data_IF_520186748085
#
_entry.id   IF_520186748085
#
_cell.length_a   1.000
_cell.length_b   1.000
_cell.length_c   1.000
_cell.angle_alpha   90.00
_cell.angle_beta   90.00
_cell.angle_gamma   90.00
#
_symmetry.space_group_name_H-M   'P 1'
#
loop_
_entity.id
_entity.type
_entity.pdbx_description
1 polymer ?
#
# COMPACT_ATOMS: atom_id res chain seq x y z
N UNK A 1 -24.58 -7.86 -30.55
CA UNK A 1 -23.62 -7.46 -29.66
C UNK A 1 -22.30 -7.96 -30.43
N UNK A 2 -22.34 -9.81 -30.72
CA UNK A 2 -21.08 -10.13 -32.07
C UNK A 2 -20.95 -9.96 -33.20
N UNK A 3 -22.12 -9.56 -34.00
CA UNK A 3 -22.59 -9.18 -34.89
C UNK A 3 -22.77 -7.73 -35.76
N UNK A 4 -22.65 -6.91 -34.51
CA UNK A 4 -22.23 -5.56 -34.11
C UNK A 4 -20.59 -5.00 -34.34
N UNK A 5 -19.83 -5.99 -34.77
CA UNK A 5 -18.51 -5.63 -35.11
C UNK A 5 -17.70 -4.83 -33.72
N UNK A 6 -18.28 -4.76 -32.49
CA UNK A 6 -18.24 -4.07 -31.33
C UNK A 6 -17.29 -4.98 -30.27
N UNK A 7 -17.24 -6.18 -30.25
CA UNK A 7 -16.39 -7.02 -29.83
C UNK A 7 -14.50 -6.76 -29.97
N UNK A 8 -14.34 -6.55 -31.62
CA UNK A 8 -12.94 -6.17 -31.61
C UNK A 8 -13.06 -4.46 -30.90
N UNK A 9 -14.04 -4.05 -30.57
CA UNK A 9 -13.74 -2.61 -30.31
C UNK A 9 -13.69 -2.89 -28.19
N UNK A 10 -14.55 -3.57 -27.84
CA UNK A 10 -14.39 -4.25 -26.56
C UNK A 10 -12.75 -4.95 -25.97
N UNK A 11 -12.03 -6.18 -26.68
CA UNK A 11 -11.34 -6.62 -26.82
C UNK A 11 -9.84 -5.22 -26.91
N UNK A 12 -10.12 -4.47 -27.87
CA UNK A 12 -9.07 -3.52 -27.85
C UNK A 12 -8.63 -2.24 -26.91
N UNK A 13 -9.82 -1.88 -25.94
CA UNK A 13 -9.95 -1.50 -24.45
C UNK A 13 -9.65 -2.21 -23.31
N UNK A 14 -9.98 -3.71 -23.61
CA UNK A 14 -9.24 -4.15 -22.26
C UNK A 14 -7.84 -4.65 -22.49
N UNK A 15 -7.11 -4.79 -24.11
CA UNK A 15 -5.85 -4.92 -23.89
C UNK A 15 -4.85 -3.52 -24.15
N UNK A 16 -5.66 -2.55 -24.49
CA UNK A 16 -5.04 -1.38 -23.76
C UNK A 16 -5.14 -0.48 -22.47
N UNK A 17 -6.17 -0.81 -21.78
CA UNK A 17 -6.08 -0.42 -20.48
C UNK A 17 -5.42 -1.78 -19.69
N UNK A 18 -5.23 -2.89 -19.80
CA UNK A 18 -3.96 -3.72 -19.21
C UNK A 18 -3.26 -3.35 -19.47
N UNK A 19 -2.32 -3.05 -20.97
CA UNK A 19 -0.78 -2.67 -21.25
C UNK A 19 -0.70 -1.40 -20.61
N UNK A 20 -1.86 -0.49 -20.26
CA UNK A 20 -1.55 1.05 -19.57
C UNK A 20 -1.26 0.89 -17.97
N UNK A 21 -2.70 0.11 -17.22
CA UNK A 21 -2.12 -0.50 -16.19
C UNK A 21 -0.43 -0.79 -15.62
N UNK A 22 -0.38 -2.33 -16.14
CA UNK A 22 1.06 -2.87 -16.40
C UNK A 22 1.96 -2.21 -16.29
N UNK A 23 2.09 -1.33 -16.95
CA UNK A 23 3.25 -0.12 -17.22
C UNK A 23 3.35 0.36 -15.89
N UNK A 24 2.25 1.18 -15.49
CA UNK A 24 2.49 1.60 -14.45
C UNK A 24 2.98 1.25 -13.28
N UNK A 25 2.55 0.06 -13.08
CA UNK A 25 2.71 -0.92 -12.13
C UNK A 25 4.13 -1.32 -12.29
N UNK A 26 4.79 -1.55 -13.13
CA UNK A 26 6.29 -1.58 -13.68
C UNK A 26 7.27 -0.35 -13.21
N UNK A 27 6.81 0.46 -13.87
CA UNK A 27 7.07 2.10 -13.81
C UNK A 27 7.36 2.27 -12.30
N UNK A 28 6.04 2.73 -11.60
CA UNK A 28 6.68 2.26 -9.93
C UNK A 28 7.57 1.89 -9.14
N UNK A 29 7.59 0.41 -9.56
CA UNK A 29 8.21 -0.45 -8.85
C UNK A 29 9.96 0.08 -9.41
N UNK A 30 9.92 0.66 -10.49
CA UNK A 30 11.35 1.52 -11.21
C UNK A 30 11.97 2.31 -10.55
N UNK A 31 10.94 3.29 -10.36
CA UNK A 31 11.25 4.69 -9.67
C UNK A 31 11.45 4.49 -8.21
N UNK A 32 10.71 3.66 -7.63
CA UNK A 32 10.97 3.34 -6.25
C UNK A 32 12.31 2.52 -5.83
N UNK A 33 12.59 1.38 -7.02
CA UNK A 33 13.71 1.21 -6.57
C UNK A 33 15.41 2.73 -7.21
N UNK A 34 15.22 3.17 -7.86
CA UNK A 34 15.88 4.37 -7.87
C UNK A 34 16.08 5.10 -6.38
N UNK A 35 14.70 5.70 -6.19
CA UNK A 35 15.21 6.26 -4.59
C UNK A 35 15.40 5.43 -3.63
N UNK A 36 15.53 4.10 -3.38
CA UNK A 36 15.83 3.39 -2.31
C UNK A 36 17.71 3.34 -2.23
N UNK A 37 17.54 2.74 -4.08
CA UNK A 37 18.91 2.47 -4.35
C UNK A 37 19.30 3.29 -5.48
N UNK A 38 20.54 4.39 -4.74
CA UNK A 38 20.89 5.13 -6.14
C UNK A 38 21.78 4.49 -7.25
N UNK A 39 22.61 3.32 -6.97
CA UNK A 39 23.12 2.59 -8.40
C UNK A 39 22.04 1.39 -8.64
N UNK A 40 21.16 1.60 -8.58
CA UNK A 40 19.83 0.01 -9.25
C UNK A 40 19.29 1.20 -10.86
N UNK A 41 19.21 0.93 -12.06
CA UNK A 41 18.54 1.59 -12.56
C UNK A 41 17.21 0.87 -12.74
N UNK A 42 16.09 1.77 -12.79
CA UNK A 42 14.50 1.84 -12.79
C UNK A 42 14.48 0.90 -13.39
N UNK A 43 14.73 1.36 -15.16
CA UNK A 43 14.42 0.29 -15.99
C UNK A 43 14.80 -1.38 -16.08
N UNK A 44 15.77 -1.51 -15.81
CA UNK A 44 15.84 -2.62 -15.26
C UNK A 44 15.39 -3.80 -14.34
N UNK A 45 15.33 -2.86 -13.45
CA UNK A 45 14.12 -3.18 -12.02
C UNK A 45 12.54 -3.71 -13.00
N UNK A 46 12.31 -2.46 -13.70
CA UNK A 46 10.71 -2.72 -14.45
C UNK A 46 10.76 -3.82 -15.15
N UNK A 47 12.07 -4.16 -15.71
CA UNK A 47 11.75 -5.37 -16.67
C UNK A 47 11.68 -6.49 -15.85
N UNK A 48 12.39 -6.85 -15.06
CA UNK A 48 12.58 -7.76 -14.16
C UNK A 48 11.02 -8.03 -13.39
N UNK A 49 10.63 -6.67 -12.95
CA UNK A 49 9.28 -6.95 -11.94
C UNK A 49 8.22 -8.05 -12.99
N UNK A 50 8.21 -6.91 -14.42
CA UNK A 50 7.30 -7.43 -15.28
C UNK A 50 7.90 -9.18 -15.97
N UNK A 51 8.59 -9.60 -15.87
CA UNK A 51 8.56 -11.24 -15.85
C UNK A 51 8.45 -11.89 -15.07
N UNK A 52 8.78 -11.38 -13.71
CA UNK A 52 8.61 -11.73 -12.68
C UNK A 52 6.78 -12.09 -12.33
N UNK A 53 6.22 -10.91 -13.14
CA UNK A 53 4.90 -10.56 -12.78
C UNK A 53 4.29 -11.85 -13.89
N UNK A 54 5.21 -11.81 -14.64
CA UNK A 54 3.85 -12.62 -15.90
C UNK A 54 4.77 -14.50 -16.00
N UNK A 55 5.54 -14.56 -15.69
CA UNK A 55 5.71 -16.15 -14.88
C UNK A 55 4.74 -16.23 -13.51
N UNK A 56 4.90 -15.42 -12.51
CA UNK A 56 3.78 -15.39 -11.40
C UNK A 56 2.19 -15.67 -12.12
N UNK A 57 1.56 -15.06 -12.94
CA UNK A 57 0.35 -15.08 -13.65
C UNK A 57 -0.18 -16.20 -14.25
N UNK A 58 1.35 -16.90 -14.98
CA UNK A 58 1.36 -18.28 -15.44
C UNK A 58 1.20 -19.24 -14.40
N UNK A 59 1.87 -19.48 -13.30
CA UNK A 59 2.29 -20.28 -11.89
C UNK A 59 0.95 -20.29 -11.09
N UNK A 60 0.51 -19.12 -11.39
CA UNK A 60 -0.33 -19.36 -9.96
C UNK A 60 -2.08 -19.31 -10.42
N UNK A 61 -3.03 -19.83 -9.68
CA UNK A 61 -4.30 -19.77 -10.12
C UNK A 61 -4.87 -18.54 -9.60
N UNK A 62 -5.35 -17.37 -10.72
CA UNK A 62 -5.67 -16.45 -10.64
C UNK A 62 -7.47 -16.42 -10.29
N UNK A 63 -8.10 -17.25 -9.89
CA UNK A 63 -9.38 -17.57 -9.68
C UNK A 63 -9.61 -17.21 -7.87
N UNK A 64 -8.04 -17.51 -6.86
CA UNK A 64 -8.27 -17.44 -5.73
C UNK A 64 -7.14 -15.66 -5.37
N UNK A 65 -7.21 -14.96 -6.03
CA UNK A 65 -6.78 -14.22 -5.81
C UNK A 65 -6.66 -12.75 -5.00
N UNK A 66 -7.75 -12.95 -4.13
CA UNK A 66 -8.74 -12.59 -3.13
C UNK A 66 -7.76 -12.04 -2.02
N UNK A 67 -6.98 -13.59 -0.99
CA UNK A 67 -6.26 -13.72 -0.54
C UNK A 67 -5.42 -12.93 -0.23
N UNK A 68 -4.43 -12.90 -1.73
CA UNK A 68 -3.45 -11.98 -1.72
C UNK A 68 -3.20 -10.64 -1.74
N UNK A 69 -4.31 -9.81 -2.04
CA UNK A 69 -5.10 -9.10 -2.45
C UNK A 69 -5.42 -8.54 -0.92
N UNK A 70 -6.13 -8.88 -0.25
CA UNK A 70 -5.71 -8.84 1.35
C UNK A 70 -4.89 -8.74 2.27
N UNK A 71 -3.84 -9.53 1.60
CA UNK A 71 -2.16 -9.30 2.47
C UNK A 71 -1.49 -8.31 2.14
N UNK A 72 -1.65 -7.50 0.91
CA UNK A 72 -1.25 -6.16 0.00
C UNK A 72 -1.78 -4.87 0.57
N UNK A 73 -3.17 -5.60 1.26
CA UNK A 73 -4.06 -4.15 1.41
C UNK A 73 -4.11 -4.24 3.15
N UNK A 74 -3.38 -5.29 3.76
CA UNK A 74 -3.06 -5.12 5.54
C UNK A 74 -2.10 -4.54 5.54
N UNK A 75 -0.80 -4.24 4.64
CA UNK A 75 0.68 -3.80 4.17
C UNK A 75 0.65 -2.42 4.12
N UNK A 76 -0.81 -2.09 2.98
CA UNK A 76 -0.55 -0.75 2.44
C UNK A 76 -2.13 0.17 3.47
N UNK A 77 -2.84 -0.08 3.94
CA UNK A 77 -3.87 0.17 4.30
C UNK A 77 -3.14 1.13 5.46
N UNK A 78 -3.04 0.38 6.58
CA UNK A 78 -2.21 1.09 8.09
C UNK A 78 -0.60 2.01 7.42
N UNK A 79 -0.11 1.64 6.27
CA UNK A 79 0.82 2.60 5.68
C UNK A 79 0.66 4.30 5.18
N UNK A 80 -0.94 4.12 4.76
CA UNK A 80 -1.32 5.46 4.05
C UNK A 80 -1.52 6.29 5.60
N UNK A 81 -2.77 5.03 6.17
CA UNK A 81 -3.20 5.82 7.14
C UNK A 81 -2.25 6.89 8.28
N UNK A 82 -1.03 5.91 8.69
CA UNK A 82 0.31 7.24 9.39
C UNK A 82 0.72 8.44 8.45
N UNK A 83 0.78 7.95 7.03
CA UNK A 83 0.98 8.49 6.14
C UNK A 83 0.31 9.94 6.79
N UNK A 84 -1.49 9.53 6.57
CA UNK A 84 -2.28 10.84 6.50
C UNK A 84 -1.89 11.44 8.10
N UNK A 85 -1.95 10.79 8.83
CA UNK A 85 -2.11 11.36 10.39
C UNK A 85 -0.77 12.07 10.32
N UNK A 86 0.47 11.42 10.07
CA UNK A 86 1.83 12.31 10.33
C UNK A 86 1.97 13.73 9.36
N UNK A 87 1.43 13.67 8.13
CA UNK A 87 1.50 15.07 6.97
C UNK A 87 0.15 15.59 7.42
N UNK A 88 -1.04 15.62 7.39
CA UNK A 88 -2.38 16.44 7.80
C UNK A 88 -2.75 17.00 8.67
N UNK A 89 -2.61 15.91 9.78
CA UNK A 89 -3.18 15.83 11.33
C UNK A 89 -2.09 16.02 12.02
N UNK A 90 -1.18 15.66 12.79
CA UNK A 90 -0.05 15.46 13.41
C UNK A 90 1.07 17.45 13.09
N UNK A 91 1.37 17.19 11.45
CA UNK A 91 2.46 18.16 10.98
C UNK A 91 3.66 17.76 11.80
N UNK A 92 4.11 16.59 11.98
CA UNK A 92 4.97 16.07 12.02
C UNK A 92 6.48 16.40 10.53
N UNK A 93 7.36 17.01 11.40
CA UNK A 93 8.79 16.89 10.25
C UNK A 93 9.46 15.84 10.35
N UNK A 94 9.65 14.60 9.68
CA UNK A 94 10.53 13.41 9.80
C UNK A 94 11.44 13.96 8.96
N UNK A 95 12.59 15.29 8.40
CA UNK A 95 13.29 15.91 7.52
C UNK A 95 14.67 15.22 8.20
N UNK A 96 14.56 14.95 9.66
CA UNK A 96 16.11 14.82 10.06
C UNK A 96 15.91 13.44 10.36
N UNK A 97 14.83 12.39 10.09
CA UNK A 97 14.92 11.26 11.03
C UNK A 97 14.99 10.26 9.91
N UNK A 98 16.63 9.43 9.90
CA UNK A 98 15.77 8.26 8.85
C UNK A 98 15.12 7.46 9.24
N UNK A 99 14.70 7.08 10.04
CA UNK A 99 13.88 6.28 10.36
C UNK A 99 12.69 6.26 11.73
N UNK A 100 11.42 6.17 11.92
CA UNK A 100 10.46 6.38 13.07
C UNK A 100 10.01 4.36 13.43
N UNK A 101 10.76 4.11 14.69
CA UNK A 101 10.52 3.26 15.37
C UNK A 101 8.94 3.00 16.02
N UNK A 102 8.64 4.08 16.04
CA UNK A 102 7.18 4.75 17.15
C UNK A 102 6.32 3.78 15.56
N UNK A 103 6.61 5.02 14.33
CA UNK A 103 5.80 4.71 13.13
C UNK A 103 5.46 3.04 13.08
N UNK A 104 6.59 2.56 12.95
CA UNK A 104 6.91 0.80 12.35
C UNK A 104 5.76 0.19 13.36
N UNK A 105 6.03 0.27 14.47
CA UNK A 105 5.01 -0.69 15.87
C UNK A 105 3.85 -0.25 15.42
N UNK A 106 3.51 0.95 14.87
CA UNK A 106 1.73 1.30 15.08
C UNK A 106 1.41 0.98 13.27
N UNK A 107 2.43 0.92 12.33
CA UNK A 107 2.18 -0.02 10.95
C UNK A 107 2.00 -1.70 11.45
N UNK A 108 3.04 -1.64 12.40
CA UNK A 108 2.64 -3.80 13.12
C UNK A 108 1.49 -3.61 13.19
N UNK A 109 1.13 -3.04 13.83
CA UNK A 109 0.12 -3.38 15.12
C UNK A 109 -1.55 -2.73 13.86
N UNK A 110 -1.46 -1.79 13.10
CA UNK A 110 -2.57 -1.72 12.37
C UNK A 110 -2.52 -2.98 11.11
N UNK A 111 -1.34 -3.33 10.94
CA UNK A 111 -1.48 -4.72 9.59
C UNK A 111 -1.94 -5.78 10.53
N UNK A 112 -1.58 -6.12 11.52
CA UNK A 112 -2.13 -7.17 12.86
C UNK A 112 -3.66 -6.69 12.81
N UNK A 113 -3.80 -5.77 13.51
CA UNK A 113 -5.58 -5.34 13.02
C UNK A 113 -6.30 -5.68 11.83
N UNK A 114 -5.63 -5.11 10.67
CA UNK A 114 -6.48 -5.12 9.50
C UNK A 114 -6.60 -7.19 9.20
N UNK A 115 -5.92 -7.80 9.88
CA UNK A 115 -6.01 -8.90 9.65
C UNK A 115 -6.63 -9.82 10.42
N UNK A 116 -7.00 -9.24 11.72
CA UNK A 116 -8.33 -9.68 12.55
C UNK A 116 -9.51 -9.09 12.22
N UNK A 117 -9.31 -7.89 11.60
CA UNK A 117 -11.33 -7.18 11.18
C UNK A 117 -11.32 -7.94 9.75
N UNK A 118 -10.45 -8.40 8.60
CA UNK A 118 -10.89 -9.73 7.88
C UNK A 118 -11.80 -11.06 8.83
N UNK A 119 -11.50 -11.26 10.04
CA UNK A 119 -12.75 -11.84 11.20
C UNK A 119 -14.08 -11.93 10.92
N UNK A 120 -14.29 -10.59 10.44
CA UNK A 120 -15.73 -10.06 10.65
C UNK A 120 -16.21 -9.11 9.36
N UNK A 121 -16.94 -9.77 8.94
CA UNK A 121 -18.23 -9.28 8.29
C UNK A 121 -18.79 -7.99 8.05
N UNK A 122 -17.68 -7.21 8.16
CA UNK A 122 -17.99 -6.02 7.56
C UNK A 122 -18.39 -5.08 6.16
N UNK A 123 -19.48 -4.67 6.45
CA UNK A 123 -20.24 -3.86 5.40
C UNK A 123 -19.62 -3.36 4.13
N UNK A 124 -18.78 -2.39 5.54
CA UNK A 124 -17.94 -0.78 4.51
C UNK A 124 -16.63 -1.91 3.74
N UNK A 125 -15.78 -3.05 4.35
CA UNK A 125 -14.56 -3.77 3.81
C UNK A 125 -13.81 -3.39 5.16
N UNK A 126 -12.76 -4.03 5.32
CA UNK A 126 -11.70 -3.77 6.53
C UNK A 126 -10.72 -3.04 5.79
N UNK A 127 -10.78 -2.26 5.18
CA UNK A 127 -9.74 -1.54 4.71
C UNK A 127 -9.91 -0.21 5.23
N UNK A 128 -11.20 0.64 5.36
CA UNK A 128 -11.87 1.78 5.54
C UNK A 128 -11.59 1.91 7.78
N UNK A 129 -12.36 0.56 8.48
CA UNK A 129 -11.96 0.27 9.46
C UNK A 129 -10.47 0.64 10.20
N UNK A 130 -9.98 -0.43 9.20
CA UNK A 130 -8.11 -0.39 9.83
C UNK A 130 -7.59 1.17 9.50
N UNK A 131 -7.41 1.75 8.34
CA UNK A 131 -6.93 2.81 8.49
C UNK A 131 -7.58 4.16 9.51
N UNK A 132 -9.03 4.24 9.97
CA UNK A 132 -9.54 4.95 11.09
C UNK A 132 -9.06 4.86 12.33
N UNK A 133 -8.77 2.84 12.84
CA UNK A 133 -7.94 2.87 14.00
C UNK A 133 -6.64 3.33 13.92
N UNK A 134 -6.08 3.14 12.74
CA UNK A 134 -4.32 3.33 12.72
C UNK A 134 -4.39 4.48 12.80
N UNK A 135 -4.90 5.49 12.20
CA UNK A 135 -5.14 7.31 12.43
C UNK A 135 -5.00 7.52 14.40
N UNK A 136 -6.32 6.69 14.80
CA UNK A 136 -6.18 6.97 16.14
C UNK A 136 -5.06 6.42 17.05
N UNK A 137 -4.57 5.62 16.69
CA UNK A 137 -3.53 4.93 17.30
C UNK A 137 -2.36 5.71 17.13
N UNK A 138 -1.96 6.13 15.93
CA UNK A 138 -1.03 7.23 15.64
C UNK A 138 -1.37 8.20 16.68
N UNK A 139 -2.42 9.59 16.49
CA UNK A 139 -2.69 10.57 17.05
C UNK A 139 -2.29 10.20 18.68
N UNK A 140 -3.18 8.70 19.27
CA UNK A 140 -2.83 9.21 20.80
C UNK A 140 -1.08 8.48 21.09
N UNK A 141 -0.94 7.55 20.50
CA UNK A 141 0.55 7.63 20.99
C UNK A 141 1.46 8.86 21.15
N UNK A 142 1.24 9.24 20.06
CA UNK A 142 2.28 10.58 19.88
C UNK A 142 2.07 11.96 20.59
N UNK A 143 0.72 11.81 20.85
CA UNK A 143 0.16 13.03 21.83
C UNK A 143 0.57 12.45 23.12
N UNK A 144 0.30 10.97 23.60
CA UNK A 144 1.09 10.56 25.22
C UNK A 144 2.60 10.88 25.23
N UNK A 145 3.18 10.96 23.90
CA UNK A 145 4.67 10.56 24.05
C UNK A 145 5.22 12.38 24.46
N UNK A 146 4.53 13.24 23.69
CA UNK A 146 4.88 14.48 23.86
C UNK A 146 4.16 14.98 25.04
N UNK A 147 3.42 14.44 25.86
CA UNK A 147 2.93 14.85 27.35
C UNK A 147 3.88 14.26 27.85
N UNK A 148 4.37 12.75 27.77
CA UNK A 148 5.53 12.44 28.89
C UNK A 148 6.86 13.23 28.86
N UNK A 149 7.02 13.53 27.47
CA UNK A 149 8.31 14.55 27.18
C UNK A 149 8.37 15.62 28.08
N UNK A 150 7.66 16.44 28.25
CA UNK A 150 7.11 17.42 28.85
C UNK A 150 7.25 17.43 30.22
N UNK A 151 6.48 16.38 30.91
CA UNK A 151 6.65 15.63 32.08
C UNK A 151 7.66 15.82 32.64
N UNK A 152 8.84 15.62 31.88
CA UNK A 152 10.04 15.20 32.26
C UNK A 152 11.21 16.13 32.37
N UNK A 153 10.60 17.25 31.48
CA UNK A 153 11.32 18.66 31.47
C UNK A 153 10.70 19.50 32.37
N UNK A 154 9.72 19.20 33.37
CA UNK A 154 9.48 20.18 34.55
C UNK A 154 10.10 19.32 35.88
#
# INVERSE_FOLDING_TARGET
MVKAGLGIAGLLIIVLSTVTTTFLDAYSAGVSSESIFSKVKGKWVAIITTVIGTLAAILFPLDNITNFLYLIGSVFAPMIAIQIADFFILKQEFSTKSFSLTNLIIWALGFAIYRVLMHFDMIIGNTLPDMLITIALCIVFKTISALLEKRKAN
#
